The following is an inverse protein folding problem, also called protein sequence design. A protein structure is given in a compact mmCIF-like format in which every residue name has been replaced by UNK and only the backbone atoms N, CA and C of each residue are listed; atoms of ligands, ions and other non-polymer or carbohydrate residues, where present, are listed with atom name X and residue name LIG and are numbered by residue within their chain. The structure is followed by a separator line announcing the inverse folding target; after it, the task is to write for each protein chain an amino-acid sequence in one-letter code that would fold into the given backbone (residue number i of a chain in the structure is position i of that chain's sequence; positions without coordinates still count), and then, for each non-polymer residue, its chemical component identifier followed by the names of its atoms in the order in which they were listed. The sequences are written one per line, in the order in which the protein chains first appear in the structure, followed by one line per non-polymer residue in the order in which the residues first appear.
data_IF_852918594848
#
_entry.id   IF_852918594848
#
_cell.length_a   1.000
_cell.length_b   1.000
_cell.length_c   1.000
_cell.angle_alpha   90.00
_cell.angle_beta   90.00
_cell.angle_gamma   90.00
#
_symmetry.space_group_name_H-M   'P 1'
#
loop_
_entity.id
_entity.type
_entity.pdbx_description
1 polymer ?
#
# COMPACT_ATOMS: atom_id res chain seq x y z
N UNK A 1 6.22 26.45 17.05
CA UNK A 1 7.48 27.42 18.22
C UNK A 1 6.73 26.41 19.82
N UNK A 2 8.15 26.07 20.05
CA UNK A 2 7.71 24.57 21.39
C UNK A 2 8.34 25.47 22.47
N UNK A 3 7.53 25.25 23.86
CA UNK A 3 7.92 25.60 25.01
C UNK A 3 8.49 24.06 25.33
N UNK A 4 9.63 24.31 26.17
CA UNK A 4 10.06 22.73 26.66
C UNK A 4 10.75 23.10 27.92
N UNK A 5 10.14 22.51 28.94
CA UNK A 5 10.26 22.64 30.03
C UNK A 5 12.10 22.69 30.43
N UNK A 6 12.41 23.67 30.80
CA UNK A 6 13.88 24.50 30.84
C UNK A 6 14.70 24.18 31.68
N UNK A 7 14.13 22.64 31.69
CA UNK A 7 15.41 21.80 32.96
C UNK A 7 16.02 20.73 32.41
N UNK A 8 15.84 19.86 30.83
CA UNK A 8 16.24 19.02 30.26
C UNK A 8 17.69 19.18 29.84
N UNK A 9 18.83 18.51 30.41
CA UNK A 9 20.31 18.19 30.03
C UNK A 9 20.21 18.23 29.05
N UNK A 10 21.22 18.31 28.08
CA UNK A 10 21.60 18.23 26.84
C UNK A 10 21.74 16.37 26.96
N UNK A 11 22.57 16.47 27.41
CA UNK A 11 22.81 14.43 27.63
C UNK A 11 21.65 13.82 27.68
N UNK A 12 20.46 13.92 28.52
CA UNK A 12 19.70 13.47 28.56
C UNK A 12 19.10 13.08 27.54
N UNK A 13 18.48 14.47 26.83
CA UNK A 13 17.77 14.68 25.68
C UNK A 13 18.24 13.82 24.25
N UNK A 14 19.66 13.87 24.58
CA UNK A 14 20.27 13.00 23.78
C UNK A 14 19.88 11.35 23.73
N UNK A 15 20.26 11.00 25.10
CA UNK A 15 19.87 9.58 25.49
C UNK A 15 18.26 9.42 25.08
N UNK A 16 17.83 10.01 26.23
CA UNK A 16 16.24 9.70 25.31
C UNK A 16 15.75 9.75 24.02
N UNK A 17 16.46 10.19 23.00
CA UNK A 17 16.16 10.40 21.69
C UNK A 17 17.41 8.81 20.84
N UNK A 18 17.95 8.56 21.68
CA UNK A 18 18.88 7.22 20.92
C UNK A 18 18.25 6.01 21.32
N UNK A 19 17.74 5.82 22.58
CA UNK A 19 16.85 4.69 22.65
C UNK A 19 15.53 4.77 22.14
N UNK A 20 14.91 5.96 22.21
CA UNK A 20 13.47 5.88 20.65
C UNK A 20 14.01 5.24 19.84
N UNK A 21 15.52 5.91 19.22
CA UNK A 21 15.74 5.33 18.22
C UNK A 21 16.10 3.84 17.85
N UNK A 22 16.78 3.12 18.72
CA UNK A 22 16.96 1.89 18.82
C UNK A 22 15.76 0.78 19.12
N UNK A 23 14.63 1.68 19.39
CA UNK A 23 13.77 0.55 19.40
C UNK A 23 12.55 0.95 17.99
N UNK A 24 12.74 2.30 17.75
CA UNK A 24 11.90 2.18 16.23
C UNK A 24 12.78 1.41 15.17
N UNK A 25 13.96 1.23 15.27
CA UNK A 25 14.74 0.04 14.16
C UNK A 25 14.41 -1.02 14.37
N UNK A 26 14.56 -1.58 15.75
CA UNK A 26 13.73 -2.76 15.91
C UNK A 26 12.65 -3.17 15.61
N UNK A 27 11.44 -2.17 15.66
CA UNK A 27 10.13 -2.43 14.94
C UNK A 27 9.97 -2.41 13.56
N UNK A 28 11.46 -1.78 12.74
CA UNK A 28 10.83 -2.42 11.64
C UNK A 28 11.12 -3.81 10.89
N UNK A 29 12.12 -4.67 11.57
CA UNK A 29 12.18 -6.00 10.48
C UNK A 29 10.31 -7.16 11.70
N UNK A 30 10.01 -6.38 12.18
CA UNK A 30 8.74 -6.82 13.15
C UNK A 30 7.69 -6.83 12.06
N UNK A 31 7.71 -5.36 11.80
CA UNK A 31 6.49 -4.44 10.89
C UNK A 31 6.30 -5.42 9.62
N UNK A 32 7.68 -5.61 8.93
CA UNK A 32 8.61 -6.10 7.76
C UNK A 32 7.50 -7.23 7.50
N UNK A 33 8.08 -8.54 8.52
CA UNK A 33 7.61 -9.80 8.93
C UNK A 33 5.74 -10.02 9.11
N UNK A 34 5.46 -8.84 9.90
CA UNK A 34 3.60 -8.68 9.83
C UNK A 34 2.84 -8.64 8.64
N UNK A 35 3.65 -7.41 7.77
CA UNK A 35 3.36 -7.39 6.56
C UNK A 35 3.52 -8.31 5.81
N UNK A 36 4.57 -8.94 5.31
CA UNK A 36 4.86 -10.01 3.93
C UNK A 36 4.28 -11.41 4.27
N UNK A 37 4.22 -11.86 5.64
CA UNK A 37 4.08 -12.92 6.28
C UNK A 37 2.41 -13.35 6.72
N UNK A 38 2.21 -12.23 7.61
CA UNK A 38 0.46 -12.10 7.73
C UNK A 38 -0.12 -11.57 6.90
N UNK A 39 0.68 -10.46 6.55
CA UNK A 39 -0.76 -9.35 5.33
C UNK A 39 -1.05 -8.36 6.36
N UNK A 40 -0.49 -8.36 7.71
CA UNK A 40 -0.71 -7.10 8.70
C UNK A 40 -0.21 -6.07 8.25
N UNK A 41 -1.18 -4.71 8.48
CA UNK A 41 -1.20 -3.46 8.00
C UNK A 41 -0.97 -2.84 9.51
N UNK A 42 0.02 -2.35 9.45
CA UNK A 42 0.31 -1.59 11.23
C UNK A 42 0.45 -0.37 10.86
N UNK A 43 -0.13 0.80 11.64
CA UNK A 43 -0.41 1.95 11.55
C UNK A 43 -0.56 2.65 13.02
N UNK A 44 -0.18 4.45 13.10
CA UNK A 44 -0.73 4.74 14.14
C UNK A 44 -1.77 5.98 13.66
N UNK A 45 -2.52 5.94 14.27
CA UNK A 45 -3.31 6.54 13.90
C UNK A 45 -4.17 7.24 12.62
N UNK A 46 -4.05 5.92 11.43
CA UNK A 46 -4.10 5.90 10.23
C UNK A 46 -2.82 6.69 9.39
N UNK A 47 -1.81 6.18 10.21
CA UNK A 47 -0.30 6.51 9.45
C UNK A 47 0.43 5.35 9.48
N UNK A 48 0.06 4.57 8.14
CA UNK A 48 1.08 3.46 7.64
C UNK A 48 2.62 3.54 7.96
N UNK A 49 2.69 2.64 9.43
CA UNK A 49 4.37 2.46 9.41
C UNK A 49 5.14 1.34 8.07
N UNK A 50 3.98 0.66 7.58
CA UNK A 50 5.16 -0.04 5.99
C UNK A 50 6.06 0.56 5.66
N UNK A 51 7.31 0.13 5.73
CA UNK A 51 8.31 0.79 4.64
C UNK A 51 8.65 2.55 4.98
N UNK A 52 8.76 2.22 5.87
CA UNK A 52 9.14 3.93 6.70
C UNK A 52 10.55 3.58 7.50
N UNK A 53 11.17 4.67 7.38
CA UNK A 53 12.10 4.95 8.36
C UNK A 53 11.93 5.02 9.61
N UNK A 54 13.13 5.10 10.33
CA UNK A 54 13.06 5.21 12.03
C UNK A 54 12.23 6.32 12.48
N UNK A 55 13.02 7.35 11.88
CA UNK A 55 12.37 8.63 11.74
C UNK A 55 11.13 8.90 11.14
N UNK A 56 10.76 8.33 10.51
CA UNK A 56 9.08 8.38 9.89
C UNK A 56 7.90 8.09 11.01
N UNK A 57 8.82 6.93 11.67
CA UNK A 57 8.41 5.93 12.55
C UNK A 57 8.19 6.40 14.04
N UNK A 58 9.15 7.31 14.38
CA UNK A 58 9.03 8.20 15.64
C UNK A 58 8.20 9.55 15.13
N UNK A 59 8.20 9.75 13.92
CA UNK A 59 7.25 11.25 13.65
C UNK A 59 5.90 10.61 13.99
N UNK A 60 5.46 9.37 13.33
CA UNK A 60 4.02 9.08 13.56
C UNK A 60 3.47 8.92 15.00
N UNK A 61 4.31 8.22 15.47
CA UNK A 61 4.33 8.15 17.35
C UNK A 61 4.22 9.70 18.15
N UNK A 62 4.60 10.34 17.79
CA UNK A 62 4.49 12.22 18.05
C UNK A 62 3.47 12.48 17.48
N UNK A 63 3.06 12.31 16.46
CA UNK A 63 1.48 12.59 15.62
C UNK A 63 0.70 12.66 16.38
N UNK A 64 0.45 11.13 17.52
CA UNK A 64 -0.64 10.89 18.26
C UNK A 64 -1.09 11.65 18.88
N UNK A 65 -0.70 12.62 19.69
CA UNK A 65 -0.51 13.54 20.65
C UNK A 65 -1.63 14.43 20.34
N UNK A 66 -2.26 14.83 18.80
CA UNK A 66 -3.36 15.80 18.20
C UNK A 66 -4.43 14.50 17.94
N UNK A 67 -4.30 13.41 18.54
CA UNK A 67 -5.58 12.48 18.74
C UNK A 67 -5.45 12.26 19.70
N UNK A 68 -4.96 12.07 21.08
CA UNK A 68 -5.17 11.98 22.38
C UNK A 68 -6.09 13.17 23.14
N UNK A 69 -6.73 13.38 24.01
CA UNK A 69 -7.21 13.96 24.79
C UNK A 69 -6.85 14.97 25.48
N UNK A 70 -5.21 14.54 25.77
CA UNK A 70 -4.55 15.25 26.83
C UNK A 70 -3.25 15.39 26.09
N UNK A 71 -3.08 15.84 24.91
CA UNK A 71 -2.10 15.72 24.24
C UNK A 71 -0.98 15.23 24.22
N UNK A 72 -0.89 14.15 24.87
CA UNK A 72 0.26 13.34 25.21
C UNK A 72 0.91 13.00 24.23
N UNK A 73 2.53 12.64 24.22
CA UNK A 73 2.91 11.72 22.84
C UNK A 73 3.11 10.61 23.07
N UNK A 74 2.59 9.64 22.12
CA UNK A 74 2.77 8.19 22.18
C UNK A 74 4.15 7.71 22.43
N UNK A 75 4.25 6.72 23.09
CA UNK A 75 5.66 6.69 23.29
C UNK A 75 6.12 5.24 22.53
N UNK A 76 7.35 5.16 21.55
CA UNK A 76 7.79 3.81 20.95
C UNK A 76 7.74 2.76 22.18
N UNK A 77 8.02 3.34 23.10
CA UNK A 77 8.06 2.01 24.32
C UNK A 77 6.85 1.13 24.79
N UNK A 78 5.40 2.64 24.53
CA UNK A 78 4.20 1.54 24.20
C UNK A 78 3.90 0.84 23.64
N UNK A 79 4.10 0.88 22.44
CA UNK A 79 3.65 0.42 21.23
C UNK A 79 4.53 -0.76 20.71
N UNK A 80 6.21 -0.64 21.20
CA UNK A 80 6.97 -1.83 21.28
C UNK A 80 6.61 -3.04 21.28
N UNK A 81 6.30 -3.06 22.47
CA UNK A 81 6.16 -4.57 23.46
C UNK A 81 4.44 -5.44 22.90
N UNK A 82 3.80 -4.49 22.42
CA UNK A 82 2.44 -4.92 21.93
C UNK A 82 2.65 -5.27 20.18
N UNK A 83 3.81 -4.73 19.65
CA UNK A 83 4.42 -4.91 18.34
C UNK A 83 5.10 -5.84 17.91
N UNK A 84 5.68 -5.95 19.01
CA UNK A 84 6.52 -7.59 19.41
C UNK A 84 5.59 -8.90 19.74
N UNK A 85 4.62 -9.01 20.54
CA UNK A 85 3.35 -9.61 20.83
C UNK A 85 2.87 -10.09 19.56
N UNK A 86 2.19 -9.26 18.36
CA UNK A 86 1.56 -9.03 17.52
C UNK A 86 2.03 -10.25 16.63
N UNK A 87 3.95 -10.33 16.16
CA UNK A 87 4.63 -10.70 15.45
C UNK A 87 4.69 -12.27 15.86
N UNK A 88 4.45 -12.55 17.36
CA UNK A 88 4.74 -13.75 17.60
C UNK A 88 3.23 -14.81 17.72
N UNK A 89 2.49 -14.29 17.47
CA UNK A 89 0.96 -14.76 17.24
C UNK A 89 0.13 -15.29 16.00
N UNK A 90 0.73 -15.19 15.13
CA UNK A 90 0.93 -16.20 13.64
C UNK A 90 -0.60 -15.25 13.01
N UNK A 91 -0.68 -14.47 13.09
CA UNK A 91 -1.87 -13.40 12.72
C UNK A 91 -2.16 -13.82 11.28
N UNK A 92 -4.06 -13.72 11.25
CA UNK A 92 -4.23 -13.67 9.67
C UNK A 92 -4.43 -12.09 9.35
N UNK A 93 -4.74 -12.30 8.32
CA UNK A 93 -4.71 -10.27 7.43
C UNK A 93 -5.72 -9.70 8.07
N UNK A 94 -4.95 -8.63 8.87
CA UNK A 94 -5.90 -7.51 9.49
C UNK A 94 -5.13 -5.86 9.59
N UNK A 95 -6.11 -5.10 9.54
CA UNK A 95 -5.30 -4.21 9.92
C UNK A 95 -5.22 -3.26 11.24
N UNK A 96 -3.98 -3.13 11.95
CA UNK A 96 -4.01 -2.87 13.26
C UNK A 96 -3.00 -1.65 13.66
N UNK A 97 -4.12 -0.52 13.99
CA UNK A 97 -4.13 0.78 14.66
C UNK A 97 -2.77 0.72 16.22
N UNK A 98 -1.69 0.77 16.37
CA UNK A 98 -1.05 0.00 17.39
C UNK A 98 -1.16 1.81 18.08
N UNK A 99 -0.94 2.68 17.84
CA UNK A 99 -1.58 3.73 18.87
C UNK A 99 -3.02 3.92 19.61
N UNK A 100 -4.30 3.39 18.87
CA UNK A 100 -5.44 2.98 19.41
C UNK A 100 -5.22 1.84 20.20
N UNK A 101 -4.35 0.93 20.02
CA UNK A 101 -3.43 -0.48 20.52
C UNK A 101 -2.95 -0.78 22.06
N UNK A 102 -2.40 0.74 21.57
CA UNK A 102 -1.99 1.12 23.00
C UNK A 102 -2.32 1.81 24.18
N UNK A 103 -3.43 2.65 23.39
CA UNK A 103 -3.95 2.99 24.57
C UNK A 103 -5.38 2.80 24.80
N UNK A 104 -5.85 1.85 24.57
CA UNK A 104 -6.35 0.73 25.19
C UNK A 104 -5.61 -0.16 26.10
N UNK A 105 -4.60 -0.96 25.68
CA UNK A 105 -3.51 -1.69 26.82
C UNK A 105 -3.74 -0.72 28.21
N UNK A 106 -3.56 0.70 27.84
CA UNK A 106 -2.92 1.66 28.99
C UNK A 106 -4.83 1.39 29.88
N UNK A 107 -5.66 1.58 29.55
CA UNK A 107 -7.16 1.70 30.09
C UNK A 107 -7.39 0.95 30.54
N UNK A 108 -7.33 -0.52 30.04
CA UNK A 108 -7.97 -1.60 30.19
C UNK A 108 -7.55 -2.99 30.70
N UNK A 109 -5.60 -3.02 30.28
CA UNK A 109 -4.84 -3.78 30.52
C UNK A 109 -4.54 -4.54 31.93
N UNK A 110 -5.24 -3.84 32.84
CA UNK A 110 -5.69 -4.07 34.47
C UNK A 110 -4.15 -4.69 34.59
N UNK A 111 -2.72 -4.61 34.58
CA UNK A 111 -1.68 -5.42 35.13
C UNK A 111 -1.13 -6.50 34.43
N UNK A 112 -2.11 -7.11 33.39
CA UNK A 112 -1.73 -7.69 32.81
C UNK A 112 -0.51 -7.91 31.23
N UNK A 113 -0.02 -9.01 30.63
CA UNK A 113 0.76 -8.59 29.60
C UNK A 113 0.82 -8.17 28.72
N UNK A 114 1.46 -7.46 27.91
CA UNK A 114 1.03 -6.82 26.27
C UNK A 114 0.68 -8.46 25.61
N UNK A 115 1.25 -9.36 26.31
CA UNK A 115 1.01 -10.63 25.10
C UNK A 115 -0.74 -10.74 24.90
N UNK A 116 -0.61 -11.35 26.42
CA UNK A 116 -1.93 -11.71 27.02
C UNK A 116 -3.28 -10.47 25.79
N UNK A 117 -2.93 -9.44 26.70
CA UNK A 117 -3.83 -8.43 25.76
C UNK A 117 -3.88 -8.59 24.33
N UNK A 118 -2.13 -8.51 23.57
CA UNK A 118 -2.95 -8.66 22.18
C UNK A 118 -3.45 -9.62 21.60
N UNK A 119 -3.28 -10.99 22.68
CA UNK A 119 -4.14 -12.44 22.30
C UNK A 119 -5.78 -11.96 21.88
N UNK A 120 -6.04 -11.37 22.98
CA UNK A 120 -7.48 -11.36 23.73
C UNK A 120 -8.16 -10.29 22.68
N UNK A 121 -7.05 -9.27 22.41
CA UNK A 121 -8.17 -8.04 21.37
C UNK A 121 -7.85 -8.44 20.28
N UNK A 122 -7.29 -9.24 19.89
CA UNK A 122 -6.83 -10.21 18.29
C UNK A 122 -7.32 -11.42 17.72
N UNK A 123 -7.86 -12.08 18.96
CA UNK A 123 -8.34 -13.24 18.86
C UNK A 123 -9.23 -13.71 17.96
N UNK A 124 -9.71 -12.83 16.78
CA UNK A 124 -10.57 -13.17 15.76
C UNK A 124 -9.33 -13.43 14.70
N UNK A 125 -8.20 -13.26 14.57
CA UNK A 125 -7.51 -13.40 13.48
C UNK A 125 -5.88 -14.31 14.06
N UNK A 126 -6.02 -14.52 15.49
CA UNK A 126 -4.73 -15.12 16.04
C UNK A 126 -4.68 -16.71 15.34
N UNK A 127 -3.52 -17.11 14.88
CA UNK A 127 -3.31 -18.05 14.40
C UNK A 127 -3.85 -18.47 13.12
N UNK A 128 -4.65 -17.73 12.27
CA UNK A 128 -5.09 -17.50 11.14
C UNK A 128 -3.82 -17.32 10.41
N UNK A 129 -2.51 -16.97 10.13
CA UNK A 129 -1.66 -17.33 8.95
C UNK A 129 -1.95 -17.90 8.34
N UNK A 130 -2.00 -17.79 6.37
CA UNK A 130 -2.56 -18.31 5.05
C UNK A 130 -3.70 -19.03 5.62
N UNK A 131 -4.60 -18.88 6.54
CA UNK A 131 -5.94 -19.07 6.62
C UNK A 131 -7.12 -19.11 5.51
N UNK A 132 -6.83 -17.86 5.07
CA UNK A 132 -7.60 -16.97 3.58
C UNK A 132 -6.39 -16.61 2.00
N UNK A 133 -5.55 -18.20 1.45
CA UNK A 133 -4.78 -17.56 0.39
C UNK A 133 -5.67 -16.90 -0.48
N UNK A 134 -6.00 -15.96 0.03
CA UNK A 134 -6.26 -14.97 -1.47
C UNK A 134 -5.83 -15.16 -2.67
N UNK A 135 -6.61 -15.28 -3.28
CA UNK A 135 -6.01 -14.98 -4.72
C UNK A 135 -5.48 -13.67 -4.75
N UNK A 136 -4.39 -12.84 -5.04
CA UNK A 136 -4.36 -11.34 -5.46
C UNK A 136 -5.09 -10.81 -6.66
N UNK A 137 -5.46 -9.63 -6.63
CA UNK A 137 -6.10 -9.11 -7.56
C UNK A 137 -5.34 -8.18 -8.26
N UNK A 138 -5.23 -9.06 -9.86
CA UNK A 138 -4.14 -8.47 -11.07
C UNK A 138 -4.94 -7.03 -11.65
N UNK A 139 -4.03 -6.55 -11.17
CA UNK A 139 -4.34 -4.56 -12.12
C UNK A 139 -3.41 -5.25 -13.31
N UNK A 140 -4.38 -4.22 -14.48
CA UNK A 140 -3.36 -3.59 -15.89
C UNK A 140 -4.04 -2.22 -16.17
N UNK A 141 -2.70 -1.59 -15.97
CA UNK A 141 -3.12 0.03 -16.26
C UNK A 141 -3.23 0.50 -17.47
N UNK A 142 -3.96 0.46 -18.00
CA UNK A 142 -4.62 1.12 -19.56
C UNK A 142 -3.78 2.61 -19.60
N UNK A 143 -3.02 2.52 -20.50
CA UNK A 143 -2.26 3.80 -20.17
C UNK A 143 -1.09 4.18 -19.31
N UNK A 144 0.29 4.99 -19.56
CA UNK A 144 1.42 5.00 -18.67
C UNK A 144 1.50 6.32 -18.87
N UNK A 145 0.79 7.56 -18.66
CA UNK A 145 0.73 8.87 -18.72
C UNK A 145 1.46 9.13 -17.24
N UNK A 146 0.38 10.53 -17.12
CA UNK A 146 1.31 11.08 -15.03
C UNK A 146 0.53 10.02 -14.67
N UNK A 147 -1.03 9.87 -14.45
CA UNK A 147 -1.86 9.40 -13.64
C UNK A 147 -1.31 7.61 -13.61
N UNK A 148 -1.36 6.84 -14.49
CA UNK A 148 -0.68 5.52 -14.46
C UNK A 148 0.87 5.17 -13.90
N UNK A 149 1.45 6.21 -14.09
CA UNK A 149 2.98 6.23 -13.36
C UNK A 149 2.63 6.34 -11.75
N UNK A 150 1.79 7.49 -11.22
CA UNK A 150 1.64 7.49 -10.23
C UNK A 150 0.69 6.36 -9.61
N UNK A 151 0.10 5.51 -9.84
CA UNK A 151 -0.74 4.26 -9.59
C UNK A 151 0.20 2.98 -9.53
N UNK A 152 0.83 3.00 -10.81
CA UNK A 152 2.14 2.18 -10.56
C UNK A 152 2.73 2.35 -9.91
N UNK A 153 3.44 3.31 -9.12
CA UNK A 153 4.39 3.64 -8.19
C UNK A 153 3.50 3.32 -6.55
N UNK A 154 2.46 3.48 -6.15
CA UNK A 154 1.19 3.27 -5.39
C UNK A 154 1.07 1.54 -5.38
N UNK A 155 0.97 0.72 -6.54
CA UNK A 155 0.88 -0.64 -6.88
C UNK A 155 1.81 -1.13 -6.24
N UNK A 156 2.81 -0.94 -6.97
CA UNK A 156 4.43 -1.19 -6.62
C UNK A 156 4.48 -1.45 -4.96
N UNK A 157 4.63 0.02 -4.51
CA UNK A 157 4.87 0.21 -2.72
C UNK A 157 3.68 -1.18 -1.97
N UNK A 158 2.61 -1.19 -2.44
CA UNK A 158 1.72 -1.93 -1.88
C UNK A 158 1.15 -3.42 -1.99
N UNK A 159 2.39 -3.78 -3.11
CA UNK A 159 2.28 -4.97 -3.18
C UNK A 159 2.55 -5.97 -2.15
N UNK A 160 2.85 -5.81 -1.00
CA UNK A 160 2.87 -6.97 0.07
C UNK A 160 3.18 -8.08 -0.20
N UNK A 161 2.73 -8.68 0.80
CA UNK A 161 2.76 -10.63 0.63
C UNK A 161 1.59 -10.85 -0.67
N UNK A 162 1.22 -10.13 -2.29
CA UNK A 162 1.09 -10.17 -3.10
C UNK A 162 -0.27 -11.08 -3.23
N UNK A 163 -0.88 -10.83 -1.99
CA UNK A 163 -2.40 -11.13 -1.67
C UNK A 163 -3.54 -9.93 -1.96
N UNK A 164 -3.36 -8.51 -1.91
CA UNK A 164 -3.54 -7.73 -2.32
C UNK A 164 -3.41 -7.22 -4.12
N UNK A 165 -3.85 -6.14 -4.15
CA UNK A 165 -3.78 -5.48 -5.38
C UNK A 165 -2.13 -5.88 -6.25
N UNK A 166 -2.38 -6.22 -7.15
CA UNK A 166 -1.29 -6.57 -8.30
C UNK A 166 -0.79 -5.97 -9.38
N UNK A 167 -0.01 -4.87 -9.73
CA UNK A 167 0.44 -4.56 -11.37
C UNK A 167 0.91 -5.50 -11.66
N UNK A 168 0.18 -6.12 -12.72
CA UNK A 168 1.09 -7.32 -13.68
C UNK A 168 1.05 -6.39 -15.43
N UNK A 169 0.39 -5.82 -15.25
CA UNK A 169 0.84 -5.02 -16.84
C UNK A 169 0.21 -3.60 -17.28
N UNK A 170 1.11 -3.12 -18.23
CA UNK A 170 0.58 -1.56 -18.62
C UNK A 170 0.43 -1.94 -19.73
N UNK A 171 -0.51 -1.33 -20.49
CA UNK A 171 -0.78 -1.26 -21.84
C UNK A 171 -0.61 0.25 -22.47
N UNK A 172 0.19 0.32 -23.86
CA UNK A 172 0.69 1.79 -24.40
C UNK A 172 0.61 1.64 -25.50
N UNK A 173 0.59 2.40 -26.14
CA UNK A 173 1.11 2.62 -27.64
C UNK A 173 2.35 2.43 -28.04
N UNK A 174 2.75 1.87 -28.74
CA UNK A 174 4.49 1.83 -29.07
C UNK A 174 4.96 3.14 -29.78
N UNK A 175 5.62 3.83 -28.70
CA UNK A 175 6.63 4.80 -29.12
C UNK A 175 7.88 5.16 -30.29
N UNK A 176 9.07 5.92 -29.60
CA UNK A 176 9.90 5.83 -31.13
C UNK A 176 10.64 4.64 -30.82
N UNK A 177 12.07 4.62 -30.65
CA UNK A 177 12.93 3.59 -30.50
C UNK A 177 13.43 3.67 -29.14
N UNK A 178 13.76 2.72 -28.38
CA UNK A 178 13.95 2.70 -26.93
C UNK A 178 12.75 2.93 -25.93
N UNK A 179 11.36 2.98 -26.69
CA UNK A 179 10.42 3.19 -25.83
C UNK A 179 9.95 2.56 -24.41
N UNK A 180 10.39 1.51 -24.34
CA UNK A 180 10.36 0.17 -23.03
C UNK A 180 11.57 1.26 -21.72
N UNK A 181 12.56 1.31 -22.39
CA UNK A 181 13.86 2.32 -21.60
C UNK A 181 13.13 3.70 -21.08
N UNK A 182 12.84 4.12 -22.21
CA UNK A 182 11.94 5.54 -21.82
C UNK A 182 10.96 5.46 -20.76
N UNK A 183 9.92 4.72 -20.71
CA UNK A 183 8.83 4.31 -19.34
C UNK A 183 9.78 4.01 -18.33
N UNK A 184 10.72 3.10 -18.56
CA UNK A 184 11.34 2.50 -16.94
C UNK A 184 12.08 3.64 -16.35
N UNK A 185 12.44 4.73 -17.32
CA UNK A 185 13.50 5.95 -16.91
C UNK A 185 12.20 7.11 -16.02
N UNK A 186 11.15 7.21 -16.72
CA UNK A 186 9.47 8.01 -16.68
C UNK A 186 9.30 7.51 -15.40
N UNK A 187 9.26 5.84 -15.22
CA UNK A 187 8.66 5.53 -13.27
C UNK A 187 9.54 5.57 -12.83
N UNK A 188 10.97 5.78 -13.21
CA UNK A 188 12.39 6.20 -11.93
C UNK A 188 12.20 7.66 -11.55
N UNK A 189 11.81 8.77 -12.42
CA UNK A 189 12.44 10.09 -11.97
C UNK A 189 10.49 10.89 -12.41
N UNK A 190 10.21 10.70 -10.92
CA UNK A 190 9.33 12.24 -11.47
C UNK A 190 9.67 13.86 -11.01
N UNK A 191 9.25 14.66 -11.78
CA UNK A 191 9.99 15.94 -11.25
C UNK A 191 8.71 16.37 -9.92
N UNK A 192 7.52 16.29 -9.76
CA UNK A 192 6.86 16.33 -9.04
C UNK A 192 7.15 15.52 -7.40
N UNK A 193 7.09 14.16 -7.76
CA UNK A 193 7.13 13.29 -6.59
C UNK A 193 8.59 12.39 -6.57
N UNK A 194 8.98 13.05 -7.21
CA UNK A 194 10.94 12.60 -6.83
C UNK A 194 11.01 11.50 -7.57
N UNK A 195 11.91 10.43 -6.84
CA UNK A 195 12.42 9.43 -7.38
C UNK A 195 11.90 8.37 -7.22
N UNK A 196 11.55 7.50 -7.79
CA UNK A 196 11.06 6.20 -7.19
C UNK A 196 11.88 5.62 -6.28
N UNK A 197 11.37 4.97 -5.34
CA UNK A 197 11.87 4.28 -4.02
C UNK A 197 12.33 3.07 -4.34
N UNK A 198 13.01 2.68 -4.55
CA UNK A 198 13.87 1.36 -5.07
C UNK A 198 14.40 0.83 -6.66
N UNK A 199 14.20 -0.39 -7.09
CA UNK A 199 14.74 -0.60 -7.96
C UNK A 199 14.03 -0.92 -9.75
N UNK A 200 14.61 -0.31 -10.61
CA UNK A 200 14.25 -0.89 -11.84
C UNK A 200 15.13 -1.90 -13.05
N UNK A 201 14.64 -2.70 -13.11
CA UNK A 201 15.59 -3.80 -14.64
C UNK A 201 14.92 -3.77 -15.45
N UNK A 202 14.83 -3.99 -16.79
CA UNK A 202 14.20 -4.10 -17.84
C UNK A 202 14.26 -5.42 -18.82
N UNK A 203 13.87 -5.96 -19.42
CA UNK A 203 13.79 -7.09 -20.13
C UNK A 203 13.34 -7.24 -21.50
N UNK A 204 14.05 -6.28 -22.39
CA UNK A 204 13.95 -5.66 -23.61
C UNK A 204 13.13 -6.93 -24.80
N UNK A 205 13.81 -8.64 -24.41
CA UNK A 205 13.64 -9.68 -25.28
C UNK A 205 12.06 -9.53 -24.75
N UNK A 206 11.12 -9.68 -23.49
CA UNK A 206 10.27 -9.84 -23.30
C UNK A 206 9.29 -8.85 -22.80
N UNK A 207 9.74 -8.05 -23.05
CA UNK A 207 9.14 -6.12 -23.38
C UNK A 207 8.88 -6.25 -21.82
N UNK A 208 9.40 -6.51 -20.44
CA UNK A 208 8.88 -6.16 -19.07
C UNK A 208 9.98 -4.94 -18.52
N UNK A 209 9.08 -4.88 -16.98
CA UNK A 209 9.88 -4.09 -16.30
C UNK A 209 9.49 -4.73 -14.76
N UNK A 210 10.42 -4.96 -14.39
CA UNK A 210 10.33 -5.82 -13.24
C UNK A 210 10.89 -4.59 -11.75
N UNK A 211 9.81 -3.57 -11.38
CA UNK A 211 10.19 -2.56 -10.34
C UNK A 211 9.81 -3.10 -8.55
N UNK A 212 10.59 -3.56 -7.72
CA UNK A 212 10.86 -4.08 -6.18
C UNK A 212 9.99 -5.24 -6.32
N UNK A 213 10.68 -6.05 -7.34
CA UNK A 213 10.33 -7.53 -7.77
C UNK A 213 8.99 -7.64 -8.65
N UNK A 214 8.10 -6.79 -8.58
CA UNK A 214 6.87 -7.02 -9.01
C UNK A 214 7.54 -6.91 -10.49
N UNK A 215 7.15 -7.65 -11.57
CA UNK A 215 7.34 -8.29 -13.05
C UNK A 215 6.01 -7.53 -13.69
N UNK A 216 6.14 -6.86 -14.62
CA UNK A 216 5.13 -6.00 -15.26
C UNK A 216 5.20 -6.03 -16.79
N UNK A 217 4.57 -6.53 -17.17
CA UNK A 217 4.87 -6.72 -19.12
C UNK A 217 3.88 -5.52 -19.40
N UNK A 218 4.73 -4.90 -20.55
CA UNK A 218 4.48 -4.05 -21.55
C UNK A 218 3.92 -4.28 -22.53
N UNK A 219 2.89 -4.18 -22.53
CA UNK A 219 1.83 -4.84 -24.02
C UNK A 219 1.32 -3.49 -24.64
N UNK A 220 2.06 -3.51 -25.91
CA UNK A 220 1.70 -2.32 -27.14
C UNK A 220 0.52 -2.85 -27.83
N UNK A 221 -0.62 -1.69 -27.96
CA UNK A 221 -1.57 -2.07 -28.75
C UNK A 221 -2.32 -0.12 -28.52
N UNK A 222 -3.07 -0.31 -29.71
CA UNK A 222 -3.88 1.07 -30.30
C UNK A 222 -5.26 1.04 -29.72
N UNK A 223 -5.75 0.00 -29.40
CA UNK A 223 -7.17 -0.51 -29.11
C UNK A 223 -7.24 -1.63 -27.93
N UNK A 224 -8.42 -1.37 -27.35
CA UNK A 224 -8.67 -2.35 -26.16
C UNK A 224 -8.63 -3.89 -26.80
N UNK A 225 -9.25 -3.74 -28.15
CA UNK A 225 -9.79 -5.03 -29.00
C UNK A 225 -8.41 -5.88 -29.53
N UNK A 226 -7.71 -5.16 -29.36
CA UNK A 226 -5.92 -5.87 -30.03
C UNK A 226 -5.37 -7.01 -28.77
N UNK A 227 -5.72 -6.95 -27.50
CA UNK A 227 -5.30 -7.21 -26.52
C UNK A 227 -5.96 -8.19 -26.06
N UNK A 228 -5.10 -9.35 -25.61
CA UNK A 228 -5.40 -10.48 -24.96
C UNK A 228 -4.60 -10.51 -23.79
N UNK A 229 -5.10 -10.29 -22.36
CA UNK A 229 -4.38 -10.72 -21.44
C UNK A 229 -4.12 -12.22 -20.54
N UNK A 230 -4.61 -13.10 -21.63
CA UNK A 230 -4.10 -14.54 -20.97
C UNK A 230 -2.91 -14.98 -21.34
N UNK A 231 -2.50 -14.50 -22.81
CA UNK A 231 -1.13 -14.72 -23.11
C UNK A 231 -0.19 -14.48 -22.04
N UNK A 232 -0.24 -13.67 -20.99
CA UNK A 232 0.45 -13.28 -20.22
C UNK A 232 -0.09 -13.40 -18.41
N UNK A 233 -0.60 -14.89 -18.94
CA UNK A 233 -1.18 -15.13 -17.69
C UNK A 233 -2.10 -14.58 -16.52
N UNK A 234 -2.51 -13.57 -17.08
CA UNK A 234 -4.05 -12.93 -16.44
C UNK A 234 -5.38 -12.81 -16.96
N UNK A 235 -5.76 -13.57 -15.73
CA UNK A 235 -7.00 -14.16 -16.06
C UNK A 235 -8.38 -13.59 -15.61
N UNK A 236 -8.16 -12.73 -14.66
CA UNK A 236 -9.47 -12.04 -13.59
C UNK A 236 -8.58 -10.33 -13.08
N UNK A 237 -8.25 -9.73 -14.30
CA UNK A 237 -7.93 -8.27 -14.10
C UNK A 237 -9.04 -6.93 -14.13
N UNK A 238 -8.83 -6.58 -12.78
CA UNK A 238 -8.93 -4.90 -12.64
C UNK A 238 -8.06 -4.04 -13.78
N UNK A 239 -8.81 -3.77 -15.19
CA UNK A 239 -8.29 -2.65 -15.54
C UNK A 239 -8.83 -1.40 -15.34
N UNK A 240 -7.52 -0.53 -15.13
CA UNK A 240 -7.65 1.12 -14.88
C UNK A 240 -7.25 1.66 -16.49
N UNK A 241 -8.03 1.92 -16.65
CA UNK A 241 -8.28 3.17 -17.85
C UNK A 241 -7.74 4.61 -17.38
N UNK A 242 -6.77 4.47 -17.73
CA UNK A 242 -5.54 5.90 -17.39
C UNK A 242 -5.60 6.81 -18.48
N UNK A 243 -6.04 6.48 -19.73
CA UNK A 243 -6.12 7.19 -21.23
C UNK A 243 -7.07 8.50 -21.06
N UNK A 244 -8.30 8.31 -20.44
CA UNK A 244 -9.64 9.23 -20.86
C UNK A 244 -9.85 8.87 -22.04
N UNK A 245 -9.38 8.06 -23.18
CA UNK A 245 -10.09 8.43 -24.25
C UNK A 245 -11.86 7.54 -24.32
N UNK A 246 -11.46 6.29 -23.85
CA UNK A 246 -13.20 5.79 -23.29
C UNK A 246 -13.97 6.40 -22.46
N UNK A 247 -15.15 7.07 -22.39
CA UNK A 247 -15.79 7.62 -21.47
C UNK A 247 -17.23 7.67 -21.01
N UNK A 248 -17.81 6.62 -21.83
CA UNK A 248 -19.09 6.02 -21.99
C UNK A 248 -18.76 4.37 -22.29
N UNK A 249 -20.27 3.74 -21.52
CA UNK A 249 -20.55 2.31 -21.31
C UNK A 249 -19.52 1.37 -22.23
N UNK A 250 -20.27 1.90 -23.46
CA UNK A 250 -19.74 1.13 -24.40
C UNK A 250 -18.41 1.15 -25.22
N UNK A 251 -17.84 2.16 -24.60
CA UNK A 251 -16.09 2.44 -25.05
C UNK A 251 -15.69 1.67 -23.76
N UNK A 252 -15.90 1.59 -22.61
CA UNK A 252 -15.24 0.59 -21.40
C UNK A 252 -15.40 -0.94 -21.88
N UNK A 253 -16.57 -0.94 -22.26
CA UNK A 253 -16.83 -2.61 -23.20
C UNK A 253 -16.11 -3.08 -23.98
N UNK A 254 -15.44 -2.51 -24.06
CA UNK A 254 -13.99 -2.99 -25.12
C UNK A 254 -13.11 -3.62 -24.44
N UNK A 255 -12.65 -2.85 -22.79
CA UNK A 255 -11.88 -3.65 -22.21
C UNK A 255 -12.07 -4.57 -21.04
N UNK A 256 -14.05 -4.69 -21.16
CA UNK A 256 -14.50 -6.09 -20.94
C UNK A 256 -14.54 -6.99 -21.45
N UNK A 257 -14.47 -6.98 -22.75
CA UNK A 257 -14.39 -7.76 -23.84
C UNK A 257 -13.14 -8.94 -23.81
N UNK A 258 -12.18 -7.83 -23.50
CA UNK A 258 -10.71 -8.48 -23.79
C UNK A 258 -10.39 -9.93 -22.45
N UNK A 259 -9.53 -10.49 -23.57
CA UNK A 259 -9.66 -12.22 -22.55
C UNK A 259 -9.03 -11.72 -21.35
N UNK A 260 -9.36 -12.33 -20.12
CA UNK A 260 -9.08 -12.19 -19.21
C UNK A 260 -8.67 -10.63 -18.26
N UNK A 261 -9.53 -10.15 -18.87
CA UNK A 261 -10.21 -8.76 -18.02
C UNK A 261 -11.46 -9.39 -17.11
N UNK A 262 -11.74 -8.73 -16.09
CA UNK A 262 -13.03 -8.52 -14.91
C UNK A 262 -13.63 -7.38 -14.84
N UNK A 263 -12.51 -6.02 -14.94
CA UNK A 263 -13.90 -4.87 -13.97
C UNK A 263 -13.10 -3.81 -14.51
N UNK A 264 -13.45 -2.94 -14.75
CA UNK A 264 -13.05 -1.46 -15.61
C UNK A 264 -12.73 -0.18 -14.97
N UNK A 265 -12.16 0.16 -14.49
CA UNK A 265 -12.47 1.68 -13.67
C UNK A 265 -11.93 2.44 -14.36
N UNK A 266 -11.91 3.58 -14.91
CA UNK A 266 -12.07 4.92 -15.83
C UNK A 266 -11.33 6.05 -14.85
N UNK A 267 -10.21 6.44 -14.86
CA UNK A 267 -9.37 7.57 -13.83
C UNK A 267 -10.30 9.20 -14.72
N UNK A 268 -11.41 8.97 -15.03
CA UNK A 268 -11.78 10.37 -15.68
C UNK A 268 -13.40 10.15 -15.45
N UNK A 269 -13.69 11.52 -15.31
CA UNK A 269 -15.31 11.83 -15.11
C UNK A 269 -15.98 10.79 -16.65
N UNK A 270 -17.01 9.66 -16.24
CA UNK A 270 -17.66 9.07 -16.75
C UNK A 270 -18.93 9.86 -17.66
N UNK A 271 -19.33 9.68 -18.81
CA UNK A 271 -20.76 9.93 -19.51
C UNK A 271 -21.52 9.06 -19.18
N UNK A 272 -22.67 9.54 -19.43
CA UNK A 272 -24.06 8.72 -19.56
C UNK A 272 -24.34 8.69 -18.48
N UNK A 273 -25.00 6.99 -18.72
CA UNK A 273 -25.12 6.10 -17.17
C UNK A 273 -23.87 5.68 -16.00
N UNK A 274 -22.60 6.02 -16.69
CA UNK A 274 -21.50 5.49 -15.76
C UNK A 274 -21.33 6.14 -14.38
N UNK A 275 -21.49 5.32 -13.23
CA UNK A 275 -21.07 5.75 -11.72
C UNK A 275 -19.98 6.58 -11.86
N UNK A 276 -20.31 7.60 -11.31
CA UNK A 276 -19.01 8.57 -10.84
C UNK A 276 -18.96 8.26 -9.46
N UNK A 277 -18.04 7.36 -8.86
CA UNK A 277 -17.55 7.57 -7.93
C UNK A 277 -16.72 8.27 -6.96
N UNK A 278 -16.47 8.64 -5.87
CA UNK A 278 -15.73 9.60 -5.01
C UNK A 278 -15.37 8.78 -3.61
N UNK A 279 -14.82 8.25 -3.74
CA UNK A 279 -14.11 7.63 -2.15
C UNK A 279 -14.34 8.31 -0.35
N UNK A 280 -14.99 7.65 0.30
CA UNK A 280 -15.40 8.63 1.28
C UNK A 280 -16.65 9.24 1.08
N UNK A 281 -17.35 9.47 0.21
CA UNK A 281 -18.80 10.09 0.14
C UNK A 281 -19.66 8.90 -0.69
N UNK A 282 -19.58 8.56 -1.98
CA UNK A 282 -20.50 7.41 -2.12
C UNK A 282 -20.07 6.14 -2.93
N UNK A 283 -18.85 5.50 -1.99
CA UNK A 283 -18.36 4.34 -2.24
C UNK A 283 -18.87 3.11 -2.31
N UNK A 284 -20.28 3.40 -1.68
CA UNK A 284 -21.05 2.35 -1.52
C UNK A 284 -22.02 1.78 -2.30
N UNK A 285 -22.04 3.16 -3.40
CA UNK A 285 -23.09 2.92 -4.73
C UNK A 285 -22.53 1.69 -5.38
N UNK A 286 -21.13 1.28 -5.40
CA UNK A 286 -20.49 -0.02 -6.13
C UNK A 286 -21.34 -1.21 -5.75
N UNK A 287 -21.91 -1.70 -6.99
CA UNK A 287 -23.02 -3.14 -6.41
C UNK A 287 -22.03 -4.15 -7.14
N UNK A 288 -22.56 -5.43 -7.10
CA UNK A 288 -21.23 -6.78 -7.17
C UNK A 288 -21.67 -6.97 -8.34
N UNK A 289 -22.89 -6.47 -9.35
CA UNK A 289 -22.85 -6.09 -10.88
C UNK A 289 -22.28 -5.32 -11.77
N UNK A 290 -21.42 -4.30 -10.93
CA UNK A 290 -20.62 -3.05 -11.98
C UNK A 290 -19.45 -3.71 -12.03
#
# INVERSE_FOLDING_TARGET
MWKVPVTQKPDQCLGEWIDREALAEAMIPLIGQLYRNNNVVSSIYGRSLINRSVISILKAHRFARHRQADETELSVHETFPLLKAMSELKLGAASVDLGKLANKFKQEGNGGTAEQFVREELAAVVGQQNASARKGTDVVLYGFGRIGRLLARILIEKTGGGDGLRLRAIVVRKGAENDLVKRASLLRRDSVHGPFDGTITIDEANNTITANGNLIQVIYAKSPSEVDYTQYGIENALIVDNTGVWRDADGLGQHLACPGAARVILTAPGKGALKNIVHGINHGDIAADD
#
